data_IF_569931246824
#
_entry.id   IF_569931246824
#
_cell.length_a   1.000
_cell.length_b   1.000
_cell.length_c   1.000
_cell.angle_alpha   90.00
_cell.angle_beta   90.00
_cell.angle_gamma   90.00
#
_symmetry.space_group_name_H-M   'P 1'
#
loop_
_entity.id
_entity.type
_entity.pdbx_description
1 polymer ?
#
# COMPACT_ATOMS: atom_id res chain seq x y z
N UNK A 1 0.14 -27.17 5.80
CA UNK A 1 -0.22 -27.44 6.78
C UNK A 1 1.03 -27.08 7.98
N UNK A 2 0.29 -26.40 9.01
CA UNK A 2 1.52 -26.40 10.28
C UNK A 2 0.48 -26.87 11.33
N UNK A 3 -0.67 -27.75 11.33
CA UNK A 3 -0.73 -28.71 12.61
C UNK A 3 -1.66 -29.69 12.21
N UNK A 4 -1.11 -30.53 12.59
CA UNK A 4 -2.06 -31.87 12.78
C UNK A 4 -2.85 -32.14 13.42
N UNK A 5 -4.05 -32.27 12.66
CA UNK A 5 -5.74 -32.74 13.02
C UNK A 5 -6.08 -34.14 12.79
N UNK A 6 -7.41 -34.09 13.31
CA UNK A 6 -8.34 -35.19 13.35
C UNK A 6 -8.92 -35.79 12.11
N UNK A 7 -9.30 -34.38 11.55
CA UNK A 7 -9.89 -33.88 10.03
C UNK A 7 -9.81 -32.94 9.21
N UNK A 8 -10.06 -32.90 8.05
CA UNK A 8 -9.51 -31.53 6.75
C UNK A 8 -10.00 -30.39 7.96
N UNK A 9 -11.54 -30.16 7.98
CA UNK A 9 -11.61 -29.03 8.93
C UNK A 9 -11.18 -28.30 9.94
N UNK A 10 -11.05 -29.47 10.89
CA UNK A 10 -9.67 -28.72 11.94
C UNK A 10 -8.59 -28.45 11.58
N UNK A 11 -8.02 -29.23 10.83
CA UNK A 11 -6.83 -28.86 10.04
C UNK A 11 -6.56 -27.27 9.62
N UNK A 12 -7.41 -27.26 8.89
CA UNK A 12 -7.29 -25.78 8.41
C UNK A 12 -7.66 -25.10 9.44
N UNK A 13 -8.35 -24.81 10.09
CA UNK A 13 -8.29 -23.91 11.37
C UNK A 13 -7.29 -24.05 12.04
N UNK A 14 -6.43 -25.03 12.66
CA UNK A 14 -6.03 -24.92 13.43
C UNK A 14 -4.24 -24.04 12.69
N UNK A 15 -4.42 -24.80 11.42
CA UNK A 15 -3.30 -24.03 10.88
C UNK A 15 -3.21 -22.85 10.37
N UNK A 16 -4.68 -22.12 10.10
CA UNK A 16 -5.08 -20.58 10.48
C UNK A 16 -4.46 -20.01 11.37
N UNK A 17 -4.78 -20.63 12.10
CA UNK A 17 -5.06 -19.69 14.00
C UNK A 17 -3.65 -20.04 14.09
N UNK A 18 -2.90 -21.14 14.11
CA UNK A 18 -1.08 -21.07 14.12
C UNK A 18 -0.02 -19.81 13.15
N UNK A 19 -0.54 -19.65 12.13
CA UNK A 19 -0.17 -19.38 10.83
C UNK A 19 -0.41 -17.75 10.69
N UNK A 20 -1.74 -17.17 11.09
CA UNK A 20 -1.83 -15.94 10.96
C UNK A 20 -1.34 -15.17 11.86
N UNK A 21 -0.94 -13.97 12.49
CA UNK A 21 -0.60 -12.63 12.88
C UNK A 21 -2.26 -12.49 13.22
N UNK A 22 -2.55 -11.44 14.44
CA UNK A 22 -3.19 -10.76 14.72
C UNK A 22 -4.09 -10.07 13.68
N UNK A 23 -2.88 -9.01 13.04
CA UNK A 23 -3.45 -8.42 12.08
C UNK A 23 -3.88 -8.80 10.83
N UNK A 24 -3.92 -9.70 10.35
CA UNK A 24 -4.40 -10.77 9.29
C UNK A 24 -5.57 -11.02 9.66
N UNK A 25 -5.73 -11.80 10.73
CA UNK A 25 -7.01 -12.13 11.65
C UNK A 25 -7.90 -11.13 11.46
N UNK A 26 -7.58 -10.20 11.86
CA UNK A 26 -8.40 -8.51 12.11
C UNK A 26 -9.07 -8.30 10.51
N UNK A 27 -8.10 -8.34 9.73
CA UNK A 27 -8.36 -7.90 8.41
C UNK A 27 -9.45 -8.96 7.53
N UNK A 28 -9.15 -10.25 7.87
CA UNK A 28 -10.23 -11.75 7.56
C UNK A 28 -11.57 -11.24 8.22
N UNK A 29 -11.80 -10.82 9.23
CA UNK A 29 -13.00 -10.97 10.14
C UNK A 29 -13.30 -9.64 9.55
N UNK A 30 -13.02 -8.61 9.73
CA UNK A 30 -13.59 -7.34 8.86
C UNK A 30 -13.91 -7.63 7.38
N UNK A 31 -12.82 -8.01 6.09
CA UNK A 31 -13.42 -8.35 5.14
C UNK A 31 -14.46 -9.03 5.07
N UNK A 32 -15.06 -10.67 5.64
CA UNK A 32 -15.95 -11.22 6.35
C UNK A 32 -17.04 -10.50 6.44
N UNK A 33 -17.28 -9.85 7.39
CA UNK A 33 -18.38 -9.32 8.38
C UNK A 33 -18.74 -7.76 6.71
N UNK A 34 -18.07 -7.43 6.12
CA UNK A 34 -18.36 -6.39 5.38
C UNK A 34 -19.14 -6.72 3.99
N UNK A 35 -19.08 -8.27 4.01
CA UNK A 35 -19.56 -8.90 2.97
C UNK A 35 -20.93 -10.18 3.15
N UNK A 36 -21.19 -9.86 4.43
CA UNK A 36 -21.98 -10.59 5.48
C UNK A 36 -23.07 -9.86 4.87
N UNK A 37 -24.31 -10.54 4.27
CA UNK A 37 -25.85 -10.21 4.16
C UNK A 37 -26.31 -9.08 5.38
N UNK A 38 -27.52 -8.35 4.54
CA UNK A 38 -27.10 -7.09 4.99
C UNK A 38 -26.04 -5.86 5.30
N UNK A 39 -25.00 -6.21 5.51
CA UNK A 39 -24.01 -4.88 5.29
C UNK A 39 -23.36 -5.16 3.80
N UNK A 40 -23.47 -5.68 2.58
CA UNK A 40 -22.83 -5.50 1.71
C UNK A 40 -23.12 -4.35 0.94
N UNK A 41 -24.56 -3.80 1.01
CA UNK A 41 -24.89 -3.22 0.05
C UNK A 41 -24.53 -1.91 1.06
N UNK A 42 -24.83 -1.66 2.30
CA UNK A 42 -24.47 -0.32 3.16
C UNK A 42 -22.50 -0.13 3.07
N UNK A 43 -21.91 -1.55 3.01
CA UNK A 43 -20.16 -1.30 3.61
C UNK A 43 -19.76 -1.51 1.67
N UNK A 44 -20.01 -2.70 1.54
CA UNK A 44 -18.92 -2.75 0.08
C UNK A 44 -19.47 -2.13 -1.38
N UNK A 45 -20.98 -2.01 -1.41
CA UNK A 45 -21.77 -1.77 -2.98
C UNK A 45 -20.99 0.15 -2.31
N UNK A 46 -20.97 0.58 -1.43
CA UNK A 46 -20.30 1.99 -1.13
C UNK A 46 -19.03 2.29 -1.45
N UNK A 47 -18.52 1.61 -0.48
CA UNK A 47 -16.56 1.48 -0.88
C UNK A 47 -16.37 1.20 -2.62
N UNK A 48 -17.18 0.06 -3.27
CA UNK A 48 -17.04 0.11 -4.62
C UNK A 48 -17.22 1.40 -5.59
N UNK A 49 -18.23 2.23 -4.76
CA UNK A 49 -18.82 3.48 -5.83
C UNK A 49 -17.43 4.72 -5.38
N UNK A 50 -17.21 5.05 -3.94
CA UNK A 50 -15.76 5.54 -3.88
C UNK A 50 -14.55 5.22 -4.26
N UNK A 51 -14.16 3.68 -4.44
CA UNK A 51 -13.41 3.62 -5.38
C UNK A 51 -13.47 4.36 -7.17
N UNK A 52 -14.53 4.28 -7.58
CA UNK A 52 -14.90 4.91 -8.84
C UNK A 52 -14.35 6.06 -8.84
N UNK A 53 -14.78 6.59 -7.97
CA UNK A 53 -14.51 8.40 -7.50
C UNK A 53 -12.72 8.62 -7.66
N UNK A 54 -12.56 7.53 -6.67
CA UNK A 54 -10.54 7.54 -6.61
C UNK A 54 -10.20 7.73 -8.02
N UNK A 55 -10.46 6.71 -8.97
CA UNK A 55 -10.00 5.83 -10.20
C UNK A 55 -10.52 6.97 -11.43
N UNK A 56 -11.67 7.74 -10.79
CA UNK A 56 -11.69 9.12 -11.88
C UNK A 56 -10.74 9.80 -11.69
N UNK A 57 -10.48 10.54 -10.47
CA UNK A 57 -9.28 11.09 -9.88
C UNK A 57 -8.12 10.80 -10.58
N UNK A 58 -7.88 10.07 -10.22
CA UNK A 58 -6.29 9.56 -11.19
C UNK A 58 -6.64 10.03 -12.83
N UNK A 59 -7.48 9.15 -13.06
CA UNK A 59 -8.06 8.92 -15.11
C UNK A 59 -7.59 10.93 -15.45
N UNK A 60 -8.51 11.87 -14.60
CA UNK A 60 -8.56 13.53 -14.59
C UNK A 60 -6.60 14.01 -15.01
N UNK A 61 -5.99 13.13 -13.56
CA UNK A 61 -4.73 13.65 -13.40
C UNK A 61 -3.89 13.41 -14.32
N UNK A 62 -3.81 11.88 -14.95
CA UNK A 62 -2.99 11.22 -16.58
C UNK A 62 -3.51 12.09 -17.55
N UNK A 63 -4.97 12.46 -17.52
CA UNK A 63 -5.07 13.55 -19.01
C UNK A 63 -4.20 14.17 -18.97
N UNK A 64 -3.45 15.12 -17.93
CA UNK A 64 -2.45 16.12 -18.45
C UNK A 64 -0.80 16.05 -18.33
N UNK A 65 -0.61 14.51 -17.39
CA UNK A 65 0.42 14.39 -16.82
C UNK A 65 0.61 12.81 -17.30
N UNK A 66 1.91 11.82 -17.70
CA UNK A 66 2.49 11.14 -18.28
C UNK A 66 2.37 9.74 -16.51
N UNK A 67 2.82 10.55 -15.88
CA UNK A 67 3.35 10.01 -14.32
C UNK A 67 2.99 11.13 -13.44
N UNK A 68 2.66 10.42 -12.08
CA UNK A 68 2.42 11.43 -10.55
C UNK A 68 3.63 11.21 -9.61
N UNK A 69 4.00 11.59 -8.86
CA UNK A 69 4.94 12.25 -7.96
C UNK A 69 4.72 12.12 -6.42
N UNK A 70 4.85 11.39 -5.65
CA UNK A 70 4.27 12.02 -4.13
C UNK A 70 5.46 11.48 -3.18
N UNK A 71 5.90 11.37 -2.00
CA UNK A 71 6.20 10.79 -1.20
C UNK A 71 5.84 8.97 -0.94
N UNK A 72 6.66 8.40 -0.79
CA UNK A 72 6.03 7.32 -0.43
C UNK A 72 5.29 7.04 0.52
N UNK A 73 5.99 7.52 1.95
CA UNK A 73 5.31 7.52 3.12
C UNK A 73 5.16 8.68 3.69
N UNK A 74 4.67 10.00 4.35
CA UNK A 74 4.61 10.94 5.07
C UNK A 74 5.84 11.30 6.32
N UNK A 75 6.23 9.88 6.81
CA UNK A 75 6.89 9.64 7.68
C UNK A 75 8.34 9.03 7.41
N UNK A 76 9.32 9.46 7.97
CA UNK A 76 10.42 8.44 7.89
C UNK A 76 10.19 6.73 8.78
N UNK A 77 11.35 5.91 8.53
CA UNK A 77 11.27 5.13 9.40
C UNK A 77 11.18 5.18 10.91
N UNK A 78 10.42 4.76 11.44
CA UNK A 78 10.32 4.99 13.06
C UNK A 78 10.56 3.58 13.88
N UNK A 79 11.21 3.80 15.17
CA UNK A 79 11.30 2.19 16.12
C UNK A 79 10.75 1.06 15.79
N UNK A 80 11.39 0.15 16.26
CA UNK A 80 10.25 -0.84 16.50
C UNK A 80 9.23 -1.13 17.46
N UNK A 81 7.92 -1.48 17.48
CA UNK A 81 7.41 -1.08 18.68
C UNK A 81 7.11 0.32 18.71
N UNK A 82 7.41 1.40 18.12
CA UNK A 82 7.06 3.20 18.60
C UNK A 82 5.21 2.76 18.12
N UNK A 83 4.73 2.18 17.13
CA UNK A 83 3.54 2.50 16.81
C UNK A 83 2.58 1.09 16.93
N UNK A 84 2.85 -0.09 17.91
CA UNK A 84 2.37 -0.85 18.41
C UNK A 84 1.63 -0.82 18.88
N UNK A 85 1.16 0.25 19.55
CA UNK A 85 -1.08 0.35 20.19
C UNK A 85 -1.47 1.32 19.49
N UNK A 86 -0.57 2.01 18.82
CA UNK A 86 -1.52 3.16 18.33
C UNK A 86 -1.62 2.41 16.91
N UNK A 87 -2.66 1.53 16.20
CA UNK A 87 -3.75 1.23 14.84
C UNK A 87 -3.84 2.49 13.87
N UNK A 88 -4.09 3.42 14.37
CA UNK A 88 -4.46 4.56 13.53
C UNK A 88 -3.41 5.11 13.03
N UNK A 89 -2.47 5.78 13.37
CA UNK A 89 -0.71 6.18 13.47
C UNK A 89 -0.43 5.26 12.28
N UNK A 90 -0.44 4.34 12.21
CA UNK A 90 0.42 2.59 11.71
C UNK A 90 -0.26 3.06 10.41
N UNK A 91 -1.63 2.71 10.07
CA UNK A 91 -2.31 3.10 8.90
C UNK A 91 -2.35 4.34 8.05
N UNK A 92 -2.17 5.70 8.82
CA UNK A 92 -1.65 6.60 8.17
C UNK A 92 -0.72 6.83 7.40
N UNK A 93 0.63 5.68 7.99
CA UNK A 93 1.73 5.61 7.09
C UNK A 93 1.57 5.11 5.50
N UNK A 94 0.51 4.31 5.62
CA UNK A 94 0.18 4.08 3.86
C UNK A 94 -0.96 5.34 3.14
N UNK A 95 -1.44 6.45 3.73
CA UNK A 95 -1.57 7.11 3.28
C UNK A 95 -1.74 7.46 1.85
N UNK A 96 -0.63 7.42 1.36
CA UNK A 96 -0.24 7.68 -0.12
C UNK A 96 0.48 6.53 -1.21
N UNK A 97 0.23 5.31 -0.62
CA UNK A 97 0.11 4.21 -1.49
C UNK A 97 -1.43 3.52 -1.50
N UNK A 98 -2.06 3.86 -0.75
CA UNK A 98 -3.62 3.05 -0.72
C UNK A 98 -4.52 3.84 -1.86
N UNK A 99 -4.36 4.98 -2.22
CA UNK A 99 -5.05 5.55 -3.46
C UNK A 99 -4.69 4.76 -4.76
N UNK A 100 -3.75 4.83 -5.01
CA UNK A 100 -2.94 3.76 -6.25
C UNK A 100 -3.55 2.48 -6.31
N UNK A 101 -3.39 1.98 -5.13
CA UNK A 101 -4.18 0.49 -5.07
C UNK A 101 -5.51 -0.06 -5.29
N UNK A 102 -6.52 1.09 -4.53
CA UNK A 102 -7.68 1.29 -4.98
C UNK A 102 -7.76 1.57 -6.52
N UNK A 103 -6.93 2.50 -6.99
CA UNK A 103 -7.35 2.94 -8.53
C UNK A 103 -7.13 1.81 -9.17
N UNK A 104 -6.50 1.00 -8.81
CA UNK A 104 -5.63 -0.24 -9.56
C UNK A 104 -4.53 0.36 -10.79
N UNK A 105 -3.70 1.33 -10.60
CA UNK A 105 -2.76 1.59 -10.92
C UNK A 105 -1.05 1.56 -10.78
N UNK A 106 -0.45 0.66 -11.71
CA UNK A 106 1.02 1.03 -11.56
C UNK A 106 2.07 1.81 -10.31
N UNK A 107 2.54 1.57 -9.48
CA UNK A 107 3.65 2.38 -8.83
C UNK A 107 4.62 1.51 -8.09
N UNK A 108 5.77 2.23 -8.06
CA UNK A 108 6.74 1.87 -7.44
C UNK A 108 7.23 2.91 -6.56
N UNK A 109 8.20 2.20 -5.30
CA UNK A 109 8.92 3.45 -4.95
C UNK A 109 10.49 3.41 -5.37
N UNK A 110 10.82 4.72 -5.35
CA UNK A 110 12.49 4.90 -5.68
C UNK A 110 13.25 5.46 -4.41
N UNK A 111 14.41 5.13 -4.21
CA UNK A 111 15.42 5.84 -3.03
C UNK A 111 15.33 7.00 -3.68
N UNK A 112 15.41 8.19 -2.58
CA UNK A 112 15.22 9.85 -3.08
C UNK A 112 16.04 11.09 -2.11
N UNK A 113 17.09 9.99 -1.83
CA UNK A 113 17.86 10.48 -0.37
C UNK A 113 17.41 10.57 0.83
N UNK A 114 18.36 11.26 2.02
CA UNK A 114 17.56 11.12 3.39
C UNK A 114 17.07 12.20 4.19
N UNK A 115 16.14 11.70 5.22
CA UNK A 115 16.01 12.77 5.78
C UNK A 115 16.85 13.32 6.64
N UNK A 116 16.48 14.56 7.31
CA UNK A 116 17.44 15.46 8.65
C UNK A 116 18.04 14.12 9.70
N UNK A 117 17.58 12.76 9.72
CA UNK A 117 18.25 12.06 10.62
C UNK A 117 19.03 11.34 10.18
N UNK A 118 19.33 10.98 8.58
CA UNK A 118 19.90 10.53 7.93
C UNK A 118 19.27 8.97 7.54
N UNK A 119 18.13 8.65 7.99
CA UNK A 119 17.20 8.02 7.50
C UNK A 119 16.51 7.98 6.31
N UNK A 120 16.57 6.94 5.10
CA UNK A 120 16.30 7.06 3.72
C UNK A 120 15.02 7.40 3.82
N UNK A 121 14.93 8.41 2.78
CA UNK A 121 13.36 8.19 2.29
C UNK A 121 12.98 7.64 0.54
N UNK A 122 11.74 7.60 0.60
CA UNK A 122 11.56 7.05 -1.23
C UNK A 122 10.53 8.39 -1.79
N UNK A 123 10.52 8.33 -3.00
CA UNK A 123 9.82 8.91 -3.71
C UNK A 123 8.87 7.81 -4.45
N UNK A 124 7.38 7.85 -4.42
CA UNK A 124 6.60 7.11 -5.02
C UNK A 124 6.52 7.44 -6.55
N UNK A 125 6.56 6.86 -8.00
CA UNK A 125 6.05 6.94 -9.22
C UNK A 125 5.25 6.17 -9.30
N UNK A 126 3.69 7.14 -10.20
CA UNK A 126 2.96 6.15 -10.29
C UNK A 126 2.61 6.43 -11.70
N UNK A 127 2.05 5.94 -12.82
CA UNK A 127 1.40 5.42 -13.88
C UNK A 127 0.01 5.59 -13.84
N UNK A 128 -0.30 5.97 -14.87
CA UNK A 128 -1.90 5.34 -15.52
C UNK A 128 -1.86 3.83 -15.96
N UNK A 129 -2.80 3.16 -15.97
CA UNK A 129 -2.83 1.74 -16.08
C UNK A 129 -2.23 1.04 -17.10
N UNK A 130 -1.57 0.32 -16.91
CA UNK A 130 -0.75 -0.66 -18.04
C UNK A 130 0.57 0.67 -18.15
N UNK A 131 0.56 1.69 -17.60
CA UNK A 131 1.74 3.11 -17.62
C UNK A 131 3.27 2.61 -17.23
N UNK A 132 3.71 1.00 -17.56
CA UNK A 132 5.02 0.42 -16.49
C UNK A 132 5.96 1.39 -17.59
N UNK A 133 5.79 1.34 -18.07
CA UNK A 133 7.05 2.02 -19.50
C UNK A 133 7.70 3.22 -18.89
N UNK A 134 6.46 4.10 -19.02
CA UNK A 134 6.80 6.02 -18.70
C UNK A 134 7.43 5.34 -17.07
N UNK A 135 6.38 4.71 -16.30
CA UNK A 135 7.14 5.03 -14.87
C UNK A 135 8.36 4.34 -14.79
N UNK A 136 8.64 3.62 -15.40
CA UNK A 136 10.37 2.56 -15.32
C UNK A 136 11.15 3.59 -15.56
N UNK A 137 11.21 4.55 -16.73
CA UNK A 137 11.86 5.67 -17.37
C UNK A 137 12.11 6.42 -16.58
N UNK A 138 11.10 7.09 -16.01
CA UNK A 138 11.35 8.51 -15.18
C UNK A 138 12.01 7.74 -13.68
N UNK A 139 11.29 6.33 -13.04
CA UNK A 139 12.06 5.88 -12.22
C UNK A 139 13.79 6.01 -12.21
N UNK A 140 14.15 5.44 -13.13
CA UNK A 140 15.49 5.37 -13.65
C UNK A 140 16.35 6.44 -13.40
N UNK A 141 15.57 7.63 -14.02
CA UNK A 141 16.09 8.88 -14.10
C UNK A 141 16.03 8.90 -12.42
N UNK A 142 15.49 9.52 -11.86
CA UNK A 142 15.41 9.88 -10.71
C UNK A 142 16.44 9.03 -9.82
N UNK A 143 16.59 7.57 -10.17
CA UNK A 143 17.47 6.89 -9.52
C UNK A 143 19.21 7.16 -9.89
N UNK A 144 19.70 7.46 -10.87
CA UNK A 144 20.88 8.33 -11.32
C UNK A 144 21.09 9.59 -11.30
N UNK A 145 19.86 10.44 -10.77
CA UNK A 145 20.38 11.97 -10.55
C UNK A 145 20.31 11.20 -9.02
N UNK A 146 20.21 10.89 -8.09
CA UNK A 146 20.69 10.34 -6.98
C UNK A 146 21.87 10.01 -6.16
N UNK A 147 22.00 9.14 -7.37
CA UNK A 147 23.42 8.34 -7.73
C UNK A 147 24.43 9.70 -7.97
N UNK A 148 24.25 10.26 -9.10
CA UNK A 148 25.07 11.58 -9.43
C UNK A 148 25.53 12.63 -8.17
N UNK A 149 24.13 12.57 -7.02
CA UNK A 149 24.52 14.03 -6.16
C UNK A 149 24.79 13.08 -5.17
N UNK A 150 24.67 11.86 -4.89
CA UNK A 150 25.52 11.06 -3.41
C UNK A 150 27.07 11.07 -3.31
N UNK A 151 27.63 11.07 -4.49
CA UNK A 151 28.86 11.12 -4.71
C UNK A 151 29.66 12.21 -4.21
N UNK A 152 29.09 12.79 -3.91
CA UNK A 152 29.50 14.55 -3.58
C UNK A 152 29.55 14.74 -2.03
N UNK A 153 29.27 14.00 -1.38
CA UNK A 153 29.07 14.23 0.37
C UNK A 153 30.37 13.10 0.82
#
# INVERSE_FOLDING_TARGET
RRVDAVDTNSMYMATRAAGFGDEVKRRIMLGTYALSAGYYDAYYGKALKVRRLISDDFARAYATADVLLTPTSPIPAFKVGEKADDPLSMYLCDVYTIPTNLAGHPAMSVPFGNSRDGLPIGVQVMASTLGEQPMFKVAATLERSMLATGGRS
#
